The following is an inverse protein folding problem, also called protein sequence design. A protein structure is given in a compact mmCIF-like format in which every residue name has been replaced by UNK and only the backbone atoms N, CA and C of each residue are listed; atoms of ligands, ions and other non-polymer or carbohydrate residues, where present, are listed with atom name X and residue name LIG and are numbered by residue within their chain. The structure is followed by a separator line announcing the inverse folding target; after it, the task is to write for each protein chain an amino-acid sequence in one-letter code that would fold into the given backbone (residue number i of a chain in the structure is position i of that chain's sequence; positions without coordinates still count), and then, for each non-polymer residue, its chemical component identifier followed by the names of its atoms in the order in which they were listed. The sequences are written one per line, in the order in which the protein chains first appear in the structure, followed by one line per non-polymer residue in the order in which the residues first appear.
data_IF_365925353661
#
_entry.id   IF_365925353661
#
_cell.length_a   1.000
_cell.length_b   1.000
_cell.length_c   1.000
_cell.angle_alpha   90.00
_cell.angle_beta   90.00
_cell.angle_gamma   90.00
#
_symmetry.space_group_name_H-M   'P 1'
#
loop_
_entity.id
_entity.type
_entity.pdbx_description
1 polymer ?
#
# COMPACT_ATOMS: atom_id res chain seq x y z
N UNK A 1 -11.85 7.76 -6.85
CA UNK A 1 -10.99 9.60 -6.44
C UNK A 1 -10.48 8.30 -5.30
N UNK A 2 -8.99 9.07 -5.52
CA UNK A 2 -8.00 7.92 -4.94
C UNK A 2 -7.34 9.15 -4.08
N UNK A 3 -6.86 8.52 -2.50
CA UNK A 3 -6.07 9.53 -1.78
C UNK A 3 -4.66 8.98 -1.65
N UNK A 4 -3.41 9.78 -1.87
CA UNK A 4 -2.35 9.51 -1.90
C UNK A 4 -1.68 9.73 -0.55
N UNK A 5 -0.98 8.08 0.04
CA UNK A 5 -0.01 8.11 1.15
C UNK A 5 1.34 8.29 0.84
N UNK A 6 2.33 8.92 1.74
CA UNK A 6 3.49 8.66 1.53
C UNK A 6 3.88 7.67 3.05
N UNK A 7 4.52 6.37 2.72
CA UNK A 7 4.66 5.56 3.67
C UNK A 7 6.39 5.09 3.87
N UNK A 8 6.77 4.66 4.85
CA UNK A 8 7.53 3.71 4.76
C UNK A 8 7.70 2.79 4.81
N UNK A 9 8.73 1.26 4.10
CA UNK A 9 8.47 0.47 4.26
C UNK A 9 9.20 0.04 5.46
N UNK A 10 8.62 -0.86 6.48
CA UNK A 10 9.32 -1.76 7.29
C UNK A 10 9.42 -2.94 7.12
N UNK A 11 8.67 -3.78 6.39
CA UNK A 11 8.85 -5.00 6.26
C UNK A 11 7.96 -5.34 4.87
N UNK A 12 8.90 -5.95 3.67
CA UNK A 12 8.63 -6.18 2.56
C UNK A 12 8.10 -8.03 2.76
N UNK A 13 6.90 -8.49 2.91
CA UNK A 13 6.54 -10.35 3.18
C UNK A 13 6.68 -10.47 1.41
N UNK A 14 5.93 -9.82 1.22
CA UNK A 14 6.13 -10.25 -0.36
C UNK A 14 6.16 -9.50 -1.33
N UNK A 15 7.08 -9.66 -2.58
CA UNK A 15 6.97 -8.42 -3.75
C UNK A 15 7.49 -9.09 -4.94
N UNK A 16 7.03 -8.05 -6.11
CA UNK A 16 6.98 -8.93 -7.71
C UNK A 16 8.17 -7.59 -7.80
N UNK A 17 8.49 -6.55 -7.69
CA UNK A 17 8.52 -5.37 -8.26
C UNK A 17 9.63 -5.23 -6.95
N UNK A 18 10.85 -3.92 -7.10
CA UNK A 18 11.65 -3.95 -6.45
C UNK A 18 10.85 -2.78 -5.47
N UNK A 19 11.04 -2.34 -3.80
CA UNK A 19 10.21 -1.65 -3.00
C UNK A 19 11.39 -0.60 -2.98
N UNK A 20 11.21 0.80 -2.49
CA UNK A 20 12.06 1.02 -1.59
C UNK A 20 11.87 1.51 -0.27
N UNK A 21 12.69 2.34 0.37
CA UNK A 21 12.59 2.07 1.93
C UNK A 21 11.06 3.43 1.77
N UNK A 22 10.54 4.07 1.25
CA UNK A 22 9.41 5.69 1.14
C UNK A 22 9.03 5.10 -0.30
N UNK A 23 7.98 4.66 -0.15
CA UNK A 23 7.00 4.62 -1.02
C UNK A 23 5.80 5.47 -0.94
N UNK A 24 4.99 5.66 -2.43
CA UNK A 24 3.63 5.88 -2.37
C UNK A 24 2.81 5.33 -2.62
N UNK A 25 1.74 5.16 -1.95
CA UNK A 25 0.40 4.44 -1.70
C UNK A 25 -0.66 5.10 -2.62
N UNK A 26 -1.24 4.78 -3.57
CA UNK A 26 -2.67 5.35 -4.04
C UNK A 26 -3.55 4.57 -3.52
N UNK A 27 -5.01 4.91 -2.56
CA UNK A 27 -5.78 4.45 -2.15
C UNK A 27 -7.54 5.03 -2.36
N UNK A 28 -8.19 3.78 -2.84
CA UNK A 28 -9.27 4.14 -3.39
C UNK A 28 -10.13 4.77 -2.22
N UNK A 29 -10.96 6.07 -2.43
CA UNK A 29 -11.94 6.43 -1.50
C UNK A 29 -13.01 5.44 -0.85
N UNK A 30 -13.30 4.30 -1.85
CA UNK A 30 -14.68 3.54 -1.72
C UNK A 30 -13.94 1.99 -1.45
N UNK A 31 -12.61 1.82 -0.97
CA UNK A 31 -12.37 0.57 -0.86
C UNK A 31 -12.81 -0.32 0.17
N UNK A 32 -13.21 -1.63 0.67
CA UNK A 32 -13.54 -2.83 1.73
C UNK A 32 -12.65 -1.99 2.80
N UNK A 33 -11.58 -1.85 2.78
CA UNK A 33 -10.00 -1.55 3.46
C UNK A 33 -10.36 -0.35 4.91
N UNK A 34 -10.15 -0.53 6.00
CA UNK A 34 -10.04 0.43 6.96
C UNK A 34 -9.44 2.10 6.39
N UNK A 35 -10.01 3.27 7.07
CA UNK A 35 -9.55 4.45 6.63
C UNK A 35 -7.93 4.38 7.17
N UNK A 36 -7.28 4.63 6.47
CA UNK A 36 -5.78 4.58 6.93
C UNK A 36 -5.30 6.06 7.28
N UNK A 37 -4.50 5.95 8.49
CA UNK A 37 -4.86 7.59 8.83
C UNK A 37 -3.34 7.92 8.73
N UNK A 38 -2.60 9.16 8.43
CA UNK A 38 -1.53 9.17 8.86
C UNK A 38 -0.80 8.87 10.64
N UNK A 39 0.66 8.83 10.41
CA UNK A 39 1.24 7.83 11.59
C UNK A 39 0.79 6.45 12.39
N UNK A 40 -0.09 5.82 11.28
CA UNK A 40 -0.54 4.35 11.39
C UNK A 40 -0.63 3.26 10.72
N UNK A 41 -0.13 2.35 11.43
CA UNK A 41 1.19 1.26 10.91
C UNK A 41 0.06 0.26 10.47
N UNK A 42 0.31 -0.42 8.84
CA UNK A 42 -0.93 -1.16 8.26
C UNK A 42 -0.22 -2.28 7.46
N UNK A 43 -0.84 -3.11 7.65
CA UNK A 43 -0.38 -4.73 6.39
C UNK A 43 -0.68 -4.26 5.89
N UNK A 44 -0.18 -3.97 4.43
CA UNK A 44 -1.02 -4.01 2.75
C UNK A 44 -0.62 -4.85 1.96
N UNK A 45 -1.86 -5.10 0.58
CA UNK A 45 -1.18 -5.91 -0.46
C UNK A 45 -1.66 -5.41 -1.37
N UNK A 46 -0.76 -4.50 -2.22
CA UNK A 46 -1.40 -3.01 -2.92
C UNK A 46 -0.41 -4.19 -4.68
N UNK A 47 -0.90 -3.52 -5.53
CA UNK A 47 -0.10 -3.98 -6.90
C UNK A 47 0.15 -2.41 -7.13
N UNK A 48 1.53 -3.12 -8.16
CA UNK A 48 1.77 -2.22 -9.15
C UNK A 48 0.93 -1.96 -10.25
N UNK A 49 0.46 -1.03 -10.56
CA UNK A 49 -0.40 -0.06 -11.56
C UNK A 49 0.80 0.28 -12.66
N UNK A 50 1.14 -0.12 -13.81
CA UNK A 50 1.94 0.24 -14.61
C UNK A 50 1.18 1.42 -15.65
N UNK A 51 1.50 2.61 -15.63
CA UNK A 51 1.18 3.51 -16.21
C UNK A 51 1.67 3.58 -17.93
N UNK A 52 1.08 3.48 -18.82
CA UNK A 52 1.70 3.00 -20.48
C UNK A 52 1.63 4.47 -21.09
N UNK A 53 0.98 5.45 -19.98
CA UNK A 53 0.94 7.48 -20.65
C UNK A 53 1.83 7.89 -20.33
N UNK A 54 3.31 6.93 -20.11
CA UNK A 54 4.42 8.09 -19.58
C UNK A 54 4.43 9.20 -17.90
N UNK A 55 3.49 8.05 -17.39
CA UNK A 55 3.54 8.71 -15.92
C UNK A 55 4.08 8.07 -15.01
N UNK A 56 5.05 7.99 -13.78
CA UNK A 56 5.42 7.53 -13.01
C UNK A 56 4.17 5.72 -12.45
N UNK A 57 4.51 4.94 -12.41
CA UNK A 57 3.98 3.64 -11.95
C UNK A 57 3.65 4.36 -10.62
N UNK A 58 2.69 3.72 -10.39
CA UNK A 58 2.09 4.01 -9.29
C UNK A 58 2.18 2.34 -8.34
N UNK A 59 1.89 2.37 -6.88
CA UNK A 59 1.43 1.29 -6.00
C UNK A 59 0.07 1.28 -5.42
N UNK A 60 -0.57 0.82 -5.80
CA UNK A 60 -1.99 0.94 -5.89
C UNK A 60 -2.62 -0.45 -4.76
N UNK A 61 -3.33 0.19 -4.01
CA UNK A 61 -4.32 -0.73 -3.26
C UNK A 61 -5.83 -1.22 -3.96
N UNK A 62 -6.01 -2.20 -4.13
CA UNK A 62 -7.12 -2.58 -5.06
C UNK A 62 -8.29 -1.96 -4.24
N UNK A 63 -9.74 -1.93 -4.46
CA UNK A 63 -10.63 -1.68 -4.22
C UNK A 63 -11.31 -2.89 -3.27
N UNK A 64 -10.83 -4.09 -3.62
CA UNK A 64 -11.33 -5.36 -3.01
C UNK A 64 -9.55 -5.63 -2.29
N UNK A 65 -8.61 -4.81 -2.09
CA UNK A 65 -7.40 -5.17 -1.74
C UNK A 65 -7.13 -5.31 -0.29
N UNK A 66 -6.64 -5.87 0.47
CA UNK A 66 -6.36 -6.10 1.69
C UNK A 66 -5.77 -4.94 2.29
N UNK A 67 -6.36 -4.30 3.27
CA UNK A 67 -5.50 -3.94 4.40
C UNK A 67 -5.63 -4.07 6.08
N UNK A 68 -5.01 -3.87 6.89
CA UNK A 68 -5.46 -3.88 8.04
C UNK A 68 -4.34 -3.05 9.13
N UNK A 69 -4.55 -2.43 10.05
CA UNK A 69 -3.50 -1.99 11.14
C UNK A 69 -2.90 -3.24 11.50
N UNK A 70 -1.49 -3.18 12.02
CA UNK A 70 -0.06 -3.38 12.31
C UNK A 70 -0.63 -3.74 13.67
N UNK A 71 -0.11 -5.21 13.54
CA UNK A 71 -0.07 -6.08 14.95
C UNK A 71 0.84 -6.86 15.12
N UNK A 72 1.91 -6.68 16.32
CA UNK A 72 2.70 -7.69 16.41
C UNK A 72 2.65 -9.03 16.18
N UNK A 73 1.61 -9.59 15.88
CA UNK A 73 1.10 -11.29 15.33
C UNK A 73 2.31 -11.40 13.78
N UNK A 74 2.42 -10.20 13.43
CA UNK A 74 2.95 -9.98 11.72
C UNK A 74 4.26 -10.11 12.30
N UNK A 75 5.18 -10.01 13.48
CA UNK A 75 6.51 -10.67 13.21
C UNK A 75 6.67 -11.46 12.94
N UNK A 76 5.92 -12.57 12.93
CA UNK A 76 5.71 -14.55 12.90
C UNK A 76 5.83 -14.83 11.58
N UNK A 77 5.37 -13.55 10.47
CA UNK A 77 5.20 -14.37 9.32
C UNK A 77 6.35 -14.40 8.40
#
# INVERSE_FOLDING_TARGET
RERRYEGEVKTPYRHRFPLVPREYVWVPNACGCPPLREGGEYLLMARRHVNYERTLNRILLQDDGYARPWTPREDRL
#
